data_IF_924244723647
#
_entry.id   IF_924244723647
#
_cell.length_a   1.000
_cell.length_b   1.000
_cell.length_c   1.000
_cell.angle_alpha   90.00
_cell.angle_beta   90.00
_cell.angle_gamma   90.00
#
_symmetry.space_group_name_H-M   'P 1'
#
loop_
_entity.id
_entity.type
_entity.pdbx_description
1 polymer ?
#
# COMPACT_ATOMS: atom_id res chain seq x y z
N UNK A 1 -6.84 48.36 72.34
CA UNK A 1 -7.10 47.15 73.16
C UNK A 1 -8.41 47.00 73.97
N UNK A 2 -8.66 46.12 75.31
CA UNK A 2 -8.63 44.70 74.97
C UNK A 2 -9.64 43.41 75.04
N UNK A 3 -10.09 42.47 75.41
CA UNK A 3 -10.35 40.89 76.25
C UNK A 3 -11.60 40.61 76.57
N UNK A 4 -12.22 39.87 76.79
CA UNK A 4 -12.70 38.42 77.81
C UNK A 4 -14.05 38.27 78.37
N UNK A 5 -14.07 37.25 78.32
CA UNK A 5 -14.55 36.22 79.70
C UNK A 5 -16.56 36.14 79.65
N UNK A 6 -16.79 34.54 79.91
CA UNK A 6 -16.89 33.44 80.40
C UNK A 6 -18.07 32.52 81.15
N UNK A 7 -18.43 31.63 80.94
CA UNK A 7 -19.21 30.96 81.92
C UNK A 7 -19.55 29.74 81.21
N UNK A 8 -19.10 28.48 82.54
CA UNK A 8 -19.26 27.04 82.57
C UNK A 8 -20.25 26.59 84.05
N UNK A 9 -21.40 25.64 83.92
CA UNK A 9 -21.86 25.36 85.42
C UNK A 9 -21.90 23.67 84.93
N UNK A 10 -20.93 23.18 85.69
CA UNK A 10 -21.49 21.28 86.15
C UNK A 10 -22.41 21.48 87.48
N UNK A 11 -22.42 20.33 88.43
CA UNK A 11 -22.77 19.25 88.44
C UNK A 11 -23.97 18.55 88.94
N UNK A 12 -24.22 17.24 88.80
CA UNK A 12 -24.95 15.74 89.32
C UNK A 12 -25.84 16.29 90.43
N UNK A 13 -25.55 14.46 91.49
CA UNK A 13 -26.38 13.22 90.55
C UNK A 13 -27.72 12.86 90.96
N UNK A 14 -28.16 11.73 90.06
CA UNK A 14 -27.74 10.52 90.85
C UNK A 14 -29.22 9.16 90.12
N UNK A 15 -28.95 8.39 89.76
CA UNK A 15 -28.46 7.00 89.72
C UNK A 15 -29.51 6.00 89.96
N UNK A 16 -30.14 5.26 88.91
CA UNK A 16 -30.31 3.85 89.13
C UNK A 16 -31.59 3.97 88.69
N UNK A 17 -32.44 2.88 87.27
CA UNK A 17 -31.50 2.15 86.80
C UNK A 17 -32.42 1.31 85.22
N UNK A 18 -31.92 1.18 84.44
CA UNK A 18 -32.38 -0.10 83.76
C UNK A 18 -33.36 -0.70 83.19
N UNK A 19 -33.72 -0.82 81.95
CA UNK A 19 -32.65 -0.61 80.47
C UNK A 19 -34.12 -0.57 79.21
N UNK A 20 -34.33 0.26 78.66
CA UNK A 20 -34.58 0.28 77.12
C UNK A 20 -35.37 -0.73 76.41
N UNK A 21 -36.52 0.30 75.74
CA UNK A 21 -36.83 -0.17 74.68
C UNK A 21 -37.60 1.15 74.54
N UNK A 22 -37.50 2.05 73.20
CA UNK A 22 -38.46 1.82 71.82
C UNK A 22 -39.24 2.97 72.57
N UNK A 23 -39.71 4.03 71.57
CA UNK A 23 -40.06 5.23 71.07
C UNK A 23 -39.76 6.43 70.80
N UNK A 24 -40.50 6.88 69.48
CA UNK A 24 -40.28 8.52 69.12
C UNK A 24 -38.91 8.87 68.42
N UNK A 25 -39.18 8.97 66.94
CA UNK A 25 -38.17 9.60 65.41
C UNK A 25 -39.40 9.89 64.15
N UNK A 26 -40.64 9.57 64.22
CA UNK A 26 -40.97 10.08 63.29
C UNK A 26 -40.97 11.82 63.84
N UNK A 27 -39.52 12.39 62.51
CA UNK A 27 -40.12 13.26 62.11
C UNK A 27 -38.26 13.91 61.87
N UNK A 28 -38.18 13.34 60.67
CA UNK A 28 -36.88 14.28 60.13
C UNK A 28 -37.13 13.73 57.84
N UNK A 29 -38.39 13.51 57.85
CA UNK A 29 -38.77 12.91 56.67
C UNK A 29 -38.76 14.38 55.84
N UNK A 30 -38.35 15.29 55.37
CA UNK A 30 -37.83 16.02 54.47
C UNK A 30 -36.52 17.01 54.55
N UNK A 31 -35.49 17.23 53.72
CA UNK A 31 -33.94 17.94 53.49
C UNK A 31 -33.07 16.33 54.35
N UNK A 32 -32.16 16.42 52.61
CA UNK A 32 -30.76 15.73 52.99
C UNK A 32 -30.69 14.34 52.87
N UNK A 33 -31.29 14.01 50.92
CA UNK A 33 -30.45 12.80 50.03
C UNK A 33 -30.27 13.73 48.60
N UNK A 34 -29.74 14.82 48.52
CA UNK A 34 -28.96 15.02 47.46
C UNK A 34 -27.69 14.86 47.21
N UNK A 35 -26.98 13.58 47.73
CA UNK A 35 -26.12 13.26 46.64
C UNK A 35 -26.15 12.03 46.09
N UNK A 36 -25.74 11.87 44.93
CA UNK A 36 -25.26 11.04 43.89
C UNK A 36 -26.07 9.66 44.40
N UNK A 37 -27.53 9.55 43.24
CA UNK A 37 -27.57 8.37 42.37
C UNK A 37 -26.88 8.87 41.12
N UNK A 38 -26.11 8.07 40.61
CA UNK A 38 -26.03 7.95 39.24
C UNK A 38 -26.75 7.41 38.98
N UNK A 39 -27.89 7.80 38.25
CA UNK A 39 -29.71 6.66 37.33
C UNK A 39 -28.15 6.31 36.37
N UNK A 40 -27.16 5.13 36.45
CA UNK A 40 -27.26 4.01 35.86
C UNK A 40 -28.57 3.76 35.16
N UNK A 41 -29.25 4.26 34.40
CA UNK A 41 -29.94 2.78 34.05
C UNK A 41 -29.42 1.50 33.46
N UNK A 42 -29.33 0.50 34.17
CA UNK A 42 -29.20 -0.32 33.45
C UNK A 42 -29.25 -1.12 32.07
N UNK A 43 -28.28 -0.45 31.04
CA UNK A 43 -28.74 -0.62 29.98
C UNK A 43 -28.29 -2.34 29.61
N UNK A 44 -29.20 -3.42 29.91
CA UNK A 44 -28.99 -4.40 29.38
C UNK A 44 -28.68 -4.27 28.19
N UNK A 45 -27.38 -4.21 27.68
CA UNK A 45 -26.77 -4.62 26.49
C UNK A 45 -26.90 -6.47 26.04
N UNK A 46 -28.07 -7.19 25.74
CA UNK A 46 -28.70 -8.37 25.86
C UNK A 46 -27.08 -9.43 26.45
N UNK A 47 -28.23 -9.65 27.27
CA UNK A 47 -27.48 -11.05 28.42
C UNK A 47 -26.55 -11.94 27.63
N UNK A 48 -25.45 -12.24 27.18
CA UNK A 48 -24.25 -12.88 26.87
C UNK A 48 -24.46 -12.85 25.60
N UNK A 49 -25.17 -11.87 24.67
CA UNK A 49 -24.99 -12.33 22.90
C UNK A 49 -24.59 -10.89 22.37
N UNK A 50 -23.99 -10.95 21.47
CA UNK A 50 -23.70 -10.22 20.48
C UNK A 50 -24.39 -8.68 20.29
N UNK A 51 -23.88 -7.28 20.02
CA UNK A 51 -24.62 -6.22 19.65
C UNK A 51 -25.36 -6.69 18.18
N UNK A 52 -25.86 -6.33 17.83
CA UNK A 52 -25.69 -6.84 16.05
C UNK A 52 -26.58 -5.37 15.58
N UNK A 53 -26.13 -4.71 15.20
CA UNK A 53 -26.66 -3.06 14.62
C UNK A 53 -26.74 -3.13 13.17
N UNK A 54 -28.00 -3.42 12.91
CA UNK A 54 -28.25 -2.67 11.09
C UNK A 54 -28.28 -4.17 10.52
N UNK A 55 -29.62 -4.71 10.27
CA UNK A 55 -30.16 -5.66 9.58
C UNK A 55 -30.58 -5.00 8.09
N UNK A 56 -29.20 -5.01 6.98
CA UNK A 56 -29.40 -4.50 5.84
C UNK A 56 -28.42 -4.17 4.56
N UNK A 57 -27.55 -5.43 5.01
CA UNK A 57 -26.37 -5.77 4.51
C UNK A 57 -26.93 -6.27 2.99
N UNK A 58 -27.08 -5.65 1.79
CA UNK A 58 -27.42 -6.33 0.45
C UNK A 58 -26.17 -6.41 0.06
N UNK A 59 -26.17 -7.35 -0.36
CA UNK A 59 -24.73 -7.74 -1.28
C UNK A 59 -25.46 -7.87 -2.68
N UNK A 60 -24.93 -7.09 -3.79
CA UNK A 60 -25.29 -7.44 -5.26
C UNK A 60 -23.92 -7.43 -5.79
N UNK A 61 -24.12 -8.78 -6.39
CA UNK A 61 -23.22 -9.85 -6.82
C UNK A 61 -23.12 -9.36 -8.56
N UNK A 62 -21.93 -9.46 -8.54
CA UNK A 62 -21.19 -9.41 -10.25
C UNK A 62 -20.09 -10.25 -9.47
N UNK A 63 -19.80 -11.40 -10.54
CA UNK A 63 -18.28 -12.44 -10.71
C UNK A 63 -18.62 -13.41 -9.11
N UNK A 64 -19.66 -13.19 -8.71
CA UNK A 64 -19.95 -14.51 -7.41
C UNK A 64 -20.69 -14.12 -6.57
N UNK A 65 -21.94 -15.20 -6.58
CA UNK A 65 -23.33 -15.50 -5.66
C UNK A 65 -23.25 -15.36 -4.35
N UNK A 66 -21.84 -15.97 -3.47
CA UNK A 66 -22.26 -16.47 -2.57
C UNK A 66 -20.92 -15.09 -1.34
N UNK A 67 -20.92 -14.45 -1.92
CA UNK A 67 -20.54 -13.04 -1.34
C UNK A 67 -21.06 -12.70 0.14
N UNK A 68 -19.84 -13.06 1.30
CA UNK A 68 -20.35 -11.97 2.43
C UNK A 68 -19.55 -10.77 2.93
N UNK A 69 -20.33 -9.75 2.89
CA UNK A 69 -20.08 -8.35 3.74
C UNK A 69 -19.99 -8.83 5.39
N UNK A 70 -19.01 -8.48 5.98
CA UNK A 70 -18.82 -8.28 7.60
C UNK A 70 -18.15 -6.42 8.35
N UNK A 71 -18.77 -5.65 8.05
CA UNK A 71 -18.30 -4.34 8.61
C UNK A 71 -18.18 -4.65 10.07
N UNK A 72 -16.94 -3.59 10.72
CA UNK A 72 -16.90 -3.78 11.90
C UNK A 72 -16.34 -2.39 11.82
N UNK A 73 -17.51 -1.87 13.00
CA UNK A 73 -16.97 -0.89 13.97
C UNK A 73 -16.33 -0.49 15.12
N UNK A 74 -15.49 0.90 15.33
CA UNK A 74 -14.55 0.70 16.27
C UNK A 74 -15.27 2.50 16.95
N UNK A 75 -15.26 2.69 18.38
CA UNK A 75 -15.88 3.73 19.01
C UNK A 75 -14.07 4.91 18.69
N UNK A 76 -14.39 6.39 18.22
CA UNK A 76 -13.75 7.35 18.21
C UNK A 76 -13.82 8.40 19.01
N UNK A 77 -13.24 8.49 19.38
CA UNK A 77 -13.29 10.19 20.52
C UNK A 77 -13.00 11.48 19.33
N UNK A 78 -13.87 11.86 19.21
CA UNK A 78 -13.91 13.66 18.68
C UNK A 78 -13.82 14.55 19.38
N UNK A 79 -13.90 15.46 19.37
CA UNK A 79 -14.24 16.35 19.63
C UNK A 79 -15.84 16.63 20.09
N UNK A 80 -16.05 16.87 21.57
CA UNK A 80 -17.48 16.31 22.31
C UNK A 80 -18.01 15.34 22.77
N UNK A 81 -18.33 14.53 21.95
CA UNK A 81 -19.00 12.88 22.53
C UNK A 81 -18.39 11.72 21.30
N UNK A 82 -17.90 10.93 21.06
CA UNK A 82 -16.91 10.14 20.53
C UNK A 82 -18.39 9.03 20.11
N UNK A 83 -18.06 8.99 18.94
CA UNK A 83 -19.09 7.66 17.98
C UNK A 83 -18.47 6.22 17.33
N UNK A 84 -19.38 5.63 17.20
CA UNK A 84 -19.03 4.37 16.57
C UNK A 84 -18.85 4.70 14.95
N UNK A 85 -17.65 4.83 14.03
CA UNK A 85 -17.24 4.79 12.98
C UNK A 85 -17.54 3.28 12.36
N UNK A 86 -17.57 3.36 11.30
CA UNK A 86 -17.56 1.89 10.35
C UNK A 86 -15.83 2.56 10.12
N UNK A 87 -14.84 1.14 10.89
CA UNK A 87 -13.61 0.91 10.57
C UNK A 87 -12.75 0.10 9.75
N UNK A 88 -13.57 -1.10 9.22
CA UNK A 88 -13.09 -1.75 8.79
C UNK A 88 -14.64 -2.52 7.62
N UNK A 89 -14.10 -3.69 6.85
CA UNK A 89 -14.98 -4.15 6.01
C UNK A 89 -14.20 -5.87 5.79
N UNK A 90 -14.80 -6.88 5.92
CA UNK A 90 -14.29 -8.29 5.40
C UNK A 90 -15.21 -8.48 4.41
N UNK A 91 -14.91 -9.07 3.71
CA UNK A 91 -15.60 -9.39 2.09
C UNK A 91 -14.96 -10.99 2.30
N UNK A 92 -15.38 -11.95 1.93
CA UNK A 92 -15.75 -12.99 2.11
C UNK A 92 -16.54 -14.09 1.48
N UNK A 93 -15.82 -15.51 0.96
CA UNK A 93 -16.95 -16.27 0.20
C UNK A 93 -16.63 -15.72 -1.73
N UNK A 94 -15.63 -15.48 -1.49
CA UNK A 94 -15.18 -15.04 -2.86
C UNK A 94 -14.37 -16.38 -3.86
N UNK A 95 -15.06 -16.38 -4.80
CA UNK A 95 -14.48 -17.54 -5.95
C UNK A 95 -13.64 -16.40 -7.07
N UNK A 96 -12.37 -16.62 -6.80
CA UNK A 96 -11.28 -16.17 -7.23
C UNK A 96 -10.50 -16.84 -8.52
N UNK A 97 -11.52 -17.84 -9.10
CA UNK A 97 -11.11 -18.44 -10.22
C UNK A 97 -11.05 -17.84 -11.46
N UNK A 98 -10.40 -18.25 -12.53
CA UNK A 98 -10.12 -17.24 -13.45
C UNK A 98 -11.38 -17.13 -14.55
N UNK A 99 -12.33 -18.04 -14.30
CA UNK A 99 -13.58 -17.96 -15.04
C UNK A 99 -15.04 -17.16 -14.34
N UNK A 100 -14.17 -16.32 -13.08
CA UNK A 100 -15.11 -15.85 -11.77
C UNK A 100 -14.89 -14.70 -11.56
N UNK A 101 -14.00 -14.66 -10.63
CA UNK A 101 -13.66 -13.44 -9.54
C UNK A 101 -12.44 -12.48 -10.19
N UNK A 102 -11.62 -13.80 -10.78
CA UNK A 102 -10.35 -13.04 -10.67
C UNK A 102 -9.98 -11.83 -12.02
N UNK A 103 -9.53 -11.41 -11.67
CA UNK A 103 -9.06 -10.11 -13.16
C UNK A 103 -10.55 -9.13 -12.91
N UNK A 104 -11.29 -9.21 -11.70
CA UNK A 104 -12.33 -8.14 -11.65
C UNK A 104 -12.26 -7.50 -10.84
N UNK A 105 -12.58 -5.87 -10.85
CA UNK A 105 -12.73 -5.15 -9.27
C UNK A 105 -14.00 -5.15 -9.02
N UNK A 106 -13.55 -5.15 -7.35
CA UNK A 106 -14.96 -4.83 -6.36
C UNK A 106 -15.07 -3.23 -6.35
N UNK A 107 -16.05 -2.95 -6.66
CA UNK A 107 -16.88 -1.43 -5.92
C UNK A 107 -17.32 -1.61 -4.56
N UNK A 108 -17.15 -0.99 -3.69
CA UNK A 108 -17.39 -0.93 -2.67
C UNK A 108 -17.79 0.56 -1.68
N UNK A 109 -19.20 0.61 -1.83
CA UNK A 109 -19.53 1.74 -1.27
C UNK A 109 -20.46 1.32 -0.41
N UNK A 110 -20.60 2.52 0.44
CA UNK A 110 -22.05 2.32 1.89
C UNK A 110 -23.13 3.68 1.59
N UNK A 111 -24.37 3.10 2.15
CA UNK A 111 -25.17 4.16 2.04
C UNK A 111 -25.95 4.54 3.61
N UNK A 112 -26.44 5.19 3.80
CA UNK A 112 -27.46 5.44 4.57
C UNK A 112 -28.97 5.40 3.86
N UNK A 113 -30.41 5.90 4.81
CA UNK A 113 -31.06 6.25 4.22
C UNK A 113 -31.58 6.70 3.02
N UNK A 114 -30.66 8.05 3.21
CA UNK A 114 -30.88 9.35 2.22
C UNK A 114 -29.91 9.52 1.31
N UNK A 115 -28.40 8.65 0.97
CA UNK A 115 -27.44 8.41 -0.27
C UNK A 115 -26.37 7.64 0.01
N UNK A 116 -25.67 7.89 -0.56
CA UNK A 116 -24.36 7.45 -0.61
C UNK A 116 -23.55 8.11 0.44
N UNK A 117 -22.74 7.69 1.76
CA UNK A 117 -21.56 8.03 2.36
C UNK A 117 -20.31 8.22 2.06
N UNK A 118 -19.65 9.23 2.73
CA UNK A 118 -18.14 9.16 2.86
C UNK A 118 -17.97 8.04 3.71
N UNK A 119 -16.98 7.47 3.26
CA UNK A 119 -16.51 6.14 3.87
C UNK A 119 -14.85 6.37 4.66
N UNK A 120 -14.29 7.66 4.46
CA UNK A 120 -13.19 7.77 5.22
C UNK A 120 -12.40 9.44 4.24
N UNK A 121 -12.05 10.33 5.22
CA UNK A 121 -11.05 11.42 4.92
C UNK A 121 -9.70 10.78 4.45
N UNK A 122 -8.51 10.61 3.35
CA UNK A 122 -7.23 9.98 3.23
C UNK A 122 -6.75 11.58 3.45
N UNK A 123 -6.06 11.75 4.19
CA UNK A 123 -4.72 12.99 4.69
C UNK A 123 -3.15 12.74 4.15
N UNK A 124 -2.10 13.18 3.98
CA UNK A 124 -1.18 12.89 3.56
C UNK A 124 -0.28 14.35 4.30
N UNK A 125 0.20 14.19 5.40
CA UNK A 125 0.85 15.31 6.15
C UNK A 125 2.10 15.17 6.02
N UNK A 126 3.19 15.77 5.44
CA UNK A 126 4.89 15.80 5.72
C UNK A 126 5.45 16.38 6.68
N UNK A 127 6.22 15.09 7.48
CA UNK A 127 6.71 14.85 8.44
C UNK A 127 7.79 15.76 8.82
N UNK A 128 8.16 16.70 7.98
CA UNK A 128 8.87 17.94 8.02
C UNK A 128 8.87 19.07 8.84
N UNK A 129 7.77 19.14 8.47
CA UNK A 129 6.67 20.56 8.33
C UNK A 129 5.47 20.48 9.25
N UNK A 130 4.67 19.49 8.91
CA UNK A 130 3.37 19.17 9.09
C UNK A 130 2.84 19.62 8.48
N UNK A 131 2.97 20.28 7.13
CA UNK A 131 2.23 21.03 6.36
C UNK A 131 1.22 19.98 5.94
N UNK A 132 -0.34 19.76 5.15
CA UNK A 132 -0.94 18.82 4.27
C UNK A 132 -0.57 18.93 3.22
N UNK A 133 0.08 17.95 2.25
CA UNK A 133 -0.10 17.70 1.44
C UNK A 133 -0.89 17.27 0.33
N UNK A 134 -1.62 16.55 0.89
CA UNK A 134 -3.22 16.02 -0.20
C UNK A 134 -4.42 15.55 0.91
N UNK A 135 -5.12 16.20 0.82
CA UNK A 135 -6.53 15.73 1.51
C UNK A 135 -7.61 15.24 0.66
N UNK A 136 -8.47 14.24 0.92
CA UNK A 136 -9.44 13.70 -0.17
C UNK A 136 -9.97 12.84 0.66
N UNK A 137 -11.63 12.92 0.49
CA UNK A 137 -13.02 12.33 0.77
C UNK A 137 -13.20 10.94 -0.36
N UNK A 138 -13.17 9.85 0.51
CA UNK A 138 -13.54 8.87 -0.33
C UNK A 138 -14.55 8.30 -0.02
N UNK A 139 -15.34 7.99 -1.25
CA UNK A 139 -17.30 7.74 -1.40
C UNK A 139 -17.09 5.96 -1.99
N UNK A 140 -16.07 5.63 -2.17
CA UNK A 140 -16.29 4.63 -2.93
C UNK A 140 -14.83 4.02 -2.97
N UNK A 141 -14.33 2.76 -3.01
CA UNK A 141 -13.03 1.93 -2.54
C UNK A 141 -13.10 0.90 -4.25
N UNK A 142 -11.93 0.97 -4.68
CA UNK A 142 -11.81 -0.38 -5.55
C UNK A 142 -11.04 -1.47 -5.57
N UNK A 143 -11.00 -2.73 -5.20
CA UNK A 143 -10.61 -3.93 -4.75
C UNK A 143 -9.87 -4.77 -6.34
N UNK A 144 -8.96 -4.95 -6.72
CA UNK A 144 -8.73 -5.61 -7.70
C UNK A 144 -8.79 -6.78 -7.38
N UNK A 145 -9.18 -8.20 -7.70
CA UNK A 145 -8.91 -9.56 -7.81
C UNK A 145 -7.72 -10.05 -8.75
N UNK A 146 -6.54 -10.55 -8.40
CA UNK A 146 -5.85 -11.29 -8.99
C UNK A 146 -5.51 -12.67 -8.60
N UNK A 147 -6.60 -13.56 -9.11
CA UNK A 147 -6.61 -15.31 -8.25
C UNK A 147 -6.08 -15.62 -6.81
N UNK A 148 -7.20 -14.69 -6.42
CA UNK A 148 -7.38 -14.68 -4.95
C UNK A 148 -6.33 -13.53 -4.04
N UNK A 149 -5.66 -12.42 -4.59
CA UNK A 149 -4.75 -11.51 -4.14
C UNK A 149 -5.26 -10.57 -4.01
N UNK A 150 -6.09 -9.95 -3.16
CA UNK A 150 -6.54 -8.98 -3.20
C UNK A 150 -5.82 -7.36 -2.98
N UNK A 151 -5.93 -6.54 -4.07
CA UNK A 151 -5.53 -5.34 -3.76
C UNK A 151 -6.10 -4.14 -4.18
N UNK A 152 -5.66 -2.67 -3.20
CA UNK A 152 -6.56 -1.90 -3.19
C UNK A 152 -6.27 -0.86 -3.99
N UNK A 153 -6.69 -0.67 -5.27
CA UNK A 153 -6.16 -0.31 -6.61
C UNK A 153 -7.18 1.44 -7.04
N UNK A 154 -7.61 2.09 -6.00
CA UNK A 154 -8.22 3.13 -5.97
C UNK A 154 -8.12 3.41 -4.64
N UNK A 155 -7.80 4.81 -4.11
CA UNK A 155 -8.28 5.83 -3.00
C UNK A 155 -7.64 6.31 -1.89
N UNK A 156 -6.21 6.26 -2.10
CA UNK A 156 -5.36 7.24 -0.98
C UNK A 156 -5.25 5.75 -0.26
N UNK A 157 -4.45 4.78 -1.17
CA UNK A 157 -3.74 3.45 -0.58
C UNK A 157 -2.78 3.82 0.74
N UNK A 158 -2.45 2.91 1.41
CA UNK A 158 -1.00 2.16 1.94
C UNK A 158 -0.49 1.00 1.97
N UNK A 159 0.56 0.80 2.60
CA UNK A 159 0.95 -0.55 2.55
C UNK A 159 0.76 -1.84 2.80
N UNK A 160 -0.17 -1.61 3.65
CA UNK A 160 -1.05 -2.48 5.58
C UNK A 160 -2.49 -2.18 4.81
N UNK A 161 -3.09 -1.99 3.90
CA UNK A 161 -4.94 -1.64 3.95
C UNK A 161 -5.57 -2.73 3.93
N UNK A 162 -5.34 -4.16 3.30
CA UNK A 162 -5.61 -5.06 2.56
C UNK A 162 -5.22 -6.08 2.90
N UNK A 163 -6.02 -6.51 4.12
CA UNK A 163 -5.13 -7.61 4.73
C UNK A 163 -5.81 -8.94 4.15
N UNK A 164 -5.32 -9.76 2.84
CA UNK A 164 -6.05 -10.38 2.02
C UNK A 164 -5.71 -12.52 3.25
N UNK A 165 -6.21 -12.92 2.97
CA UNK A 165 -6.83 -14.57 3.22
C UNK A 165 -5.28 -15.00 3.87
N UNK A 166 -5.19 -16.06 4.75
CA UNK A 166 -4.18 -16.65 5.18
C UNK A 166 -4.06 -17.60 3.81
N UNK A 167 -2.62 -17.78 3.67
CA UNK A 167 -1.75 -18.65 2.48
C UNK A 167 -2.02 -17.55 0.91
N UNK A 168 -2.13 -16.18 0.38
CA UNK A 168 -1.89 -15.85 -0.20
C UNK A 168 -0.27 -15.72 -1.07
N UNK A 169 -0.42 -16.67 -2.17
CA UNK A 169 0.63 -16.80 -3.32
C UNK A 169 1.27 -18.15 -3.04
N UNK A 170 0.09 -19.39 -1.44
CA UNK A 170 0.42 -20.46 -2.48
C UNK A 170 -0.33 -20.71 -3.51
N UNK A 171 0.49 -21.72 -4.58
CA UNK A 171 -0.18 -22.30 -6.03
C UNK A 171 -0.99 -23.28 -5.78
N UNK A 172 -0.87 -23.70 -4.53
CA UNK A 172 -2.23 -24.93 -4.34
C UNK A 172 -3.52 -24.18 -3.44
N UNK A 173 -4.01 -23.34 -3.10
CA UNK A 173 -4.97 -22.50 -2.32
C UNK A 173 -5.99 -22.56 -3.21
N UNK A 174 -6.82 -22.72 -2.48
CA UNK A 174 -7.99 -22.92 -2.59
C UNK A 174 -8.63 -21.52 -2.92
N UNK A 175 -9.08 -21.82 -4.34
CA UNK A 175 -9.65 -20.16 -5.20
C UNK A 175 -11.22 -20.08 -4.76
N UNK A 176 -11.93 -20.93 -4.58
CA UNK A 176 -13.29 -21.14 -4.46
C UNK A 176 -13.66 -20.33 -3.52
N UNK A 177 -12.98 -20.01 -1.81
CA UNK A 177 -13.41 -19.50 -0.90
C UNK A 177 -12.75 -18.78 -0.34
N UNK A 178 -12.37 -17.43 -0.90
CA UNK A 178 -11.12 -16.61 -0.49
C UNK A 178 -11.66 -15.16 0.06
N UNK A 179 -10.89 -14.66 1.05
CA UNK A 179 -11.63 -13.30 1.09
C UNK A 179 -10.06 -12.24 1.47
N UNK A 180 -10.94 -10.93 2.09
CA UNK A 180 -9.60 -10.06 2.14
C UNK A 180 -10.94 -9.15 3.22
N UNK A 181 -9.80 -8.00 4.21
CA UNK A 181 -10.28 -7.44 4.95
C UNK A 181 -9.94 -6.12 4.71
N UNK A 182 -10.55 -5.19 4.91
CA UNK A 182 -10.04 -3.63 4.36
C UNK A 182 -10.38 -2.80 5.85
N UNK A 183 -8.88 -2.08 6.01
CA UNK A 183 -8.45 -1.29 7.08
C UNK A 183 -9.31 0.11 6.62
N UNK A 184 -10.17 1.30 6.83
CA UNK A 184 -10.24 2.32 6.87
C UNK A 184 -10.15 3.40 7.77
N UNK A 185 -9.16 3.16 8.28
CA UNK A 185 -8.17 3.80 9.36
C UNK A 185 -6.47 3.54 9.15
N UNK A 186 -5.90 4.14 9.23
CA UNK A 186 -4.13 3.97 9.48
C UNK A 186 -3.46 4.81 9.82
N UNK A 187 -2.34 4.37 10.00
CA UNK A 187 -1.12 4.83 10.86
C UNK A 187 0.46 4.66 10.24
N UNK A 188 0.65 4.99 8.90
CA UNK A 188 1.79 5.04 8.36
C UNK A 188 2.40 6.15 8.52
N UNK A 189 3.55 5.54 9.00
CA UNK A 189 4.83 6.93 9.42
C UNK A 189 6.43 6.69 8.49
N UNK A 190 6.68 7.65 8.24
CA UNK A 190 7.95 7.82 7.33
C UNK A 190 8.14 7.62 5.94
N UNK A 191 8.67 9.16 5.17
CA UNK A 191 8.79 9.70 5.72
C UNK A 191 7.62 11.01 5.40
N UNK A 192 6.32 10.41 5.35
CA UNK A 192 5.12 11.04 5.66
C UNK A 192 4.09 10.93 6.74
N UNK A 193 3.15 11.39 6.64
CA UNK A 193 1.85 10.58 7.95
C UNK A 193 0.84 10.81 7.12
N UNK A 194 0.75 9.22 6.80
CA UNK A 194 -0.90 9.47 6.30
C UNK A 194 -1.73 8.66 7.31
N UNK A 195 -2.61 9.67 7.27
CA UNK A 195 -3.95 9.34 8.12
C UNK A 195 -5.22 9.21 7.33
N UNK A 196 -5.67 8.07 7.59
CA UNK A 196 -6.84 7.75 7.74
C UNK A 196 -8.16 7.77 8.46
N UNK A 197 -8.97 9.20 8.40
CA UNK A 197 -10.17 9.27 9.48
C UNK A 197 -11.57 8.90 8.80
N UNK A 198 -11.84 8.07 9.12
CA UNK A 198 -13.65 6.69 9.12
C UNK A 198 -14.63 8.64 9.33
N UNK A 199 -15.27 8.32 8.22
CA UNK A 199 -16.52 9.50 7.83
C UNK A 199 -17.97 8.96 8.53
N UNK A 200 -18.03 7.92 7.62
CA UNK A 200 -19.19 7.24 7.96
C UNK A 200 -19.27 6.85 9.48
N UNK A 201 -20.71 6.95 9.89
CA UNK A 201 -21.21 6.86 11.30
C UNK A 201 -22.04 5.09 11.07
N UNK A 202 -21.67 4.54 12.28
CA UNK A 202 -21.84 3.42 11.83
C UNK A 202 -23.29 2.88 12.17
N UNK A 203 -24.04 3.91 12.96
CA UNK A 203 -25.52 3.98 12.99
C UNK A 203 -26.18 4.28 11.87
N UNK A 204 -25.56 5.30 10.80
CA UNK A 204 -25.87 5.92 9.47
C UNK A 204 -25.99 4.53 8.11
N UNK A 205 -24.71 4.03 8.72
CA UNK A 205 -24.26 2.88 7.50
C UNK A 205 -26.06 2.11 7.81
N UNK A 206 -26.59 2.15 6.77
CA UNK A 206 -27.88 0.75 6.29
C UNK A 206 -27.78 -0.26 5.35
N UNK A 207 -26.41 0.26 4.64
CA UNK A 207 -26.10 -0.94 3.32
C UNK A 207 -24.71 -0.77 2.71
N UNK A 208 -24.35 -1.85 2.34
CA UNK A 208 -23.11 -1.77 1.65
C UNK A 208 -23.12 -2.31 0.92
N UNK A 209 -22.72 -1.72 -0.57
CA UNK A 209 -22.90 -2.87 -1.96
C UNK A 209 -21.56 -2.79 -2.09
N UNK A 210 -21.42 -4.04 -2.91
CA UNK A 210 -20.34 -4.75 -3.44
C UNK A 210 -20.47 -4.95 -5.09
N UNK A 211 -20.37 -4.23 -5.83
CA UNK A 211 -20.60 -4.80 -7.28
C UNK A 211 -19.39 -4.60 -8.02
N UNK A 212 -18.78 -5.52 -9.18
CA UNK A 212 -17.96 -5.63 -9.81
C UNK A 212 -18.36 -5.20 -10.84
N UNK A 213 -17.34 -4.08 -11.63
CA UNK A 213 -17.03 -3.60 -13.21
C UNK A 213 -16.64 -4.94 -13.44
N UNK A 214 -16.92 -5.08 -14.85
CA UNK A 214 -15.69 -5.82 -15.96
C UNK A 214 -14.75 -5.26 -15.46
N UNK A 215 -13.38 -5.61 -15.53
CA UNK A 215 -12.34 -5.02 -14.76
C UNK A 215 -11.60 -4.51 -16.32
N UNK A 216 -12.26 -2.61 -16.40
CA UNK A 216 -11.17 -2.37 -17.32
C UNK A 216 -9.58 -3.18 -16.44
N UNK A 217 -8.87 -3.53 -17.90
CA UNK A 217 -7.88 -3.82 -17.51
C UNK A 217 -6.83 -2.62 -16.80
N UNK A 218 -6.97 -3.15 -14.88
CA UNK A 218 -5.86 -1.83 -14.33
C UNK A 218 -5.28 -1.68 -15.25
N UNK A 219 -5.33 0.00 -15.37
CA UNK A 219 -4.58 0.91 -16.16
C UNK A 219 -3.88 1.60 -15.32
N UNK A 220 -2.58 1.31 -15.68
CA UNK A 220 -1.79 2.32 -14.98
C UNK A 220 -1.39 3.15 -15.41
N UNK A 221 -1.31 4.83 -14.63
CA UNK A 221 -0.52 5.89 -15.40
C UNK A 221 1.17 5.49 -15.00
N UNK A 222 1.85 6.56 -16.02
CA UNK A 222 2.93 6.58 -15.36
C UNK A 222 3.45 6.92 -14.64
N UNK A 223 4.20 6.55 -13.43
CA UNK A 223 4.55 7.19 -12.02
C UNK A 223 3.45 5.99 -11.37
N UNK A 224 2.66 5.33 -11.47
CA UNK A 224 1.75 4.35 -10.58
C UNK A 224 2.87 3.86 -9.67
N UNK A 225 2.14 3.08 -8.61
CA UNK A 225 2.62 1.84 -8.19
C UNK A 225 2.23 0.52 -8.88
N UNK A 226 3.04 -0.20 -9.45
CA UNK A 226 2.73 -1.60 -10.19
C UNK A 226 2.43 -2.45 -9.55
N UNK A 227 2.02 -4.35 -10.23
CA UNK A 227 1.95 -5.05 -8.80
C UNK A 227 2.75 -5.83 -8.43
N UNK A 228 4.15 -5.36 -8.65
CA UNK A 228 5.58 -5.86 -7.94
C UNK A 228 5.94 -4.83 -7.06
N UNK A 229 5.16 -4.09 -6.66
CA UNK A 229 5.85 -2.40 -5.89
C UNK A 229 6.40 -1.58 -6.44
N UNK A 230 6.67 -1.76 -7.70
CA UNK A 230 8.01 -1.11 -8.32
C UNK A 230 7.09 0.08 -9.22
N UNK A 231 7.61 0.92 -9.97
CA UNK A 231 7.19 2.12 -10.47
C UNK A 231 6.76 2.11 -11.62
N UNK A 232 5.61 2.38 -12.01
CA UNK A 232 5.22 2.43 -14.13
C UNK A 232 6.22 3.11 -14.49
N UNK A 233 6.75 3.24 -15.68
CA UNK A 233 7.57 3.98 -16.21
C UNK A 233 7.33 3.72 -17.65
N UNK A 234 6.70 2.75 -18.06
CA UNK A 234 6.33 2.40 -19.54
C UNK A 234 5.03 2.30 -20.09
N UNK A 235 4.06 2.18 -20.79
CA UNK A 235 2.82 1.42 -21.16
C UNK A 235 2.92 1.67 -22.76
N UNK A 236 2.32 0.35 -23.70
CA UNK A 236 1.83 0.54 -25.06
C UNK A 236 0.50 0.14 -25.12
N UNK A 237 -0.14 1.01 -25.58
CA UNK A 237 -1.95 0.73 -25.29
C UNK A 237 -1.88 -0.54 -26.55
N UNK A 238 -1.20 -1.02 -27.35
CA UNK A 238 -0.84 -2.19 -28.46
C UNK A 238 -0.45 -3.15 -27.71
N UNK A 239 0.45 -3.75 -26.56
CA UNK A 239 1.32 -3.99 -26.03
C UNK A 239 2.30 -4.54 -26.66
N UNK A 240 3.05 -4.99 -26.21
CA UNK A 240 4.81 -5.74 -27.15
C UNK A 240 4.74 -7.35 -26.18
N UNK A 241 5.72 -7.86 -27.31
CA UNK A 241 6.03 -9.55 -26.83
C UNK A 241 7.35 -9.52 -25.16
N UNK A 242 6.54 -10.26 -24.65
CA UNK A 242 7.45 -10.28 -23.49
C UNK A 242 7.35 -11.57 -22.56
N UNK A 243 8.23 -11.69 -21.63
CA UNK A 243 8.31 -13.03 -20.97
C UNK A 243 10.16 -13.57 -21.62
N UNK A 244 10.06 -15.15 -21.16
CA UNK A 244 10.78 -16.01 -21.13
C UNK A 244 11.05 -16.52 -22.78
N UNK A 245 9.85 -16.67 -23.48
CA UNK A 245 9.65 -17.16 -24.88
C UNK A 245 9.14 -15.75 -25.54
N UNK A 246 9.11 -14.55 -25.42
CA UNK A 246 8.85 -13.37 -26.30
C UNK A 246 7.31 -13.79 -26.77
N UNK A 247 6.40 -14.70 -26.72
CA UNK A 247 5.31 -15.34 -26.34
C UNK A 247 3.97 -14.54 -25.62
N UNK A 248 4.41 -13.63 -24.16
CA UNK A 248 3.22 -13.24 -23.56
C UNK A 248 3.03 -11.53 -24.64
N UNK A 249 2.03 -11.01 -24.14
CA UNK A 249 1.74 -9.90 -24.42
C UNK A 249 1.68 -8.79 -23.07
N UNK A 250 2.63 -8.17 -22.95
CA UNK A 250 2.77 -6.95 -21.68
C UNK A 250 2.03 -5.84 -22.19
N UNK A 251 1.87 -5.15 -21.43
CA UNK A 251 1.68 -3.66 -21.37
C UNK A 251 1.90 -2.55 -20.52
N UNK A 252 2.57 -2.97 -19.39
CA UNK A 252 3.72 -2.13 -19.11
C UNK A 252 4.74 -2.55 -18.41
N UNK A 253 5.67 -1.55 -18.02
CA UNK A 253 7.41 -1.79 -17.67
C UNK A 253 7.28 -1.09 -15.71
N UNK A 254 7.68 -1.74 -15.30
CA UNK A 254 7.73 -0.85 -13.59
C UNK A 254 9.10 -1.25 -13.43
N UNK A 255 10.03 -0.20 -12.40
CA UNK A 255 11.33 -0.54 -11.96
C UNK A 255 11.30 -0.04 -10.66
N UNK A 256 12.30 -0.91 -10.18
CA UNK A 256 12.17 -1.30 -8.43
C UNK A 256 12.36 0.07 -7.99
N UNK A 257 12.21 0.38 -7.28
CA UNK A 257 11.66 1.75 -6.64
C UNK A 257 12.53 2.47 -5.44
N UNK A 258 13.29 1.56 -4.95
CA UNK A 258 13.88 1.70 -3.90
C UNK A 258 15.93 1.32 -4.30
N UNK A 259 16.68 2.28 -3.75
CA UNK A 259 18.30 2.48 -4.09
C UNK A 259 18.74 1.01 -3.47
N UNK A 260 18.00 0.56 -2.30
CA UNK A 260 18.19 -0.53 -1.27
C UNK A 260 17.51 -1.78 -2.03
N UNK A 261 17.39 -1.70 -3.53
CA UNK A 261 17.13 -3.21 -4.07
C UNK A 261 17.76 -4.30 -3.70
N UNK A 262 19.08 -4.23 -3.64
CA UNK A 262 20.22 -5.41 -3.46
C UNK A 262 20.64 -5.03 -2.29
N UNK A 263 19.95 -4.78 -0.88
CA UNK A 263 20.62 -4.91 0.51
C UNK A 263 20.61 -3.19 0.95
N UNK A 264 20.39 -3.01 2.55
CA UNK A 264 20.16 -1.75 3.14
C UNK A 264 21.62 -0.83 3.13
N UNK A 265 22.24 -0.32 1.86
CA UNK A 265 23.15 0.16 1.94
C UNK A 265 23.02 1.62 1.64
N UNK A 266 22.04 2.00 1.01
CA UNK A 266 21.59 3.49 0.43
C UNK A 266 22.00 3.53 -1.03
N UNK A 267 22.60 2.95 -1.58
CA UNK A 267 23.10 3.30 -2.39
C UNK A 267 22.85 2.33 -3.91
N UNK A 268 23.16 2.43 -4.93
CA UNK A 268 22.86 1.40 -6.68
C UNK A 268 24.21 0.73 -6.17
N UNK A 269 23.83 -0.66 -6.65
CA UNK A 269 25.12 -1.33 -6.49
C UNK A 269 25.75 -1.31 -7.98
N UNK A 270 27.31 -1.27 -8.01
CA UNK A 270 27.74 -1.36 -9.10
C UNK A 270 28.36 -2.62 -9.30
N UNK A 271 27.62 -3.73 -10.14
CA UNK A 271 27.26 -4.93 -10.50
C UNK A 271 28.50 -5.74 -11.05
N UNK A 272 29.21 -6.03 -11.58
CA UNK A 272 29.83 -6.99 -13.05
C UNK A 272 28.61 -7.44 -13.97
N UNK A 273 29.02 -7.08 -15.54
CA UNK A 273 27.99 -7.85 -16.38
C UNK A 273 27.93 -9.23 -16.18
N UNK A 274 28.79 -9.77 -16.14
CA UNK A 274 29.35 -11.92 -16.45
C UNK A 274 30.74 -11.76 -15.00
N UNK A 275 30.43 -13.21 -14.60
CA UNK A 275 31.21 -13.52 -13.81
C UNK A 275 32.55 -14.08 -14.58
N UNK A 276 33.53 -13.67 -13.81
CA UNK A 276 35.09 -13.80 -14.32
C UNK A 276 35.58 -14.51 -15.30
N UNK A 277 34.74 -16.17 -15.36
CA UNK A 277 35.16 -17.28 -15.94
C UNK A 277 34.72 -16.98 -17.43
N UNK A 278 32.99 -16.15 -17.02
CA UNK A 278 32.01 -15.98 -18.33
C UNK A 278 32.33 -14.55 -18.93
N UNK A 279 33.20 -14.08 -18.55
CA UNK A 279 33.88 -12.04 -19.31
C UNK A 279 33.79 -12.43 -20.70
N UNK A 280 35.23 -13.66 -21.32
CA UNK A 280 35.38 -13.62 -22.52
C UNK A 280 34.54 -14.75 -23.35
N UNK A 281 33.51 -15.15 -22.81
CA UNK A 281 32.21 -15.88 -23.21
C UNK A 281 30.73 -15.32 -23.68
N UNK A 282 30.40 -15.40 -25.05
CA UNK A 282 29.39 -15.20 -25.67
C UNK A 282 28.11 -15.67 -25.12
N UNK A 283 27.37 -15.40 -24.75
CA UNK A 283 25.78 -16.08 -24.30
C UNK A 283 25.18 -16.28 -25.50
N UNK A 284 25.14 -15.40 -26.10
CA UNK A 284 24.83 -15.48 -27.72
C UNK A 284 23.47 -14.81 -28.41
N UNK A 285 23.02 -15.78 -29.06
CA UNK A 285 21.48 -14.96 -29.67
C UNK A 285 20.20 -14.63 -28.62
N UNK A 286 20.44 -15.42 -27.19
CA UNK A 286 19.61 -15.69 -26.41
C UNK A 286 19.79 -14.10 -25.57
N UNK A 287 20.74 -13.49 -25.76
CA UNK A 287 21.20 -12.22 -25.06
C UNK A 287 21.07 -10.91 -25.62
N UNK A 288 21.25 -11.21 -26.81
CA UNK A 288 21.47 -10.32 -28.07
C UNK A 288 20.30 -9.58 -28.54
N UNK A 289 19.38 -9.75 -27.88
CA UNK A 289 17.71 -8.70 -28.07
C UNK A 289 18.00 -7.79 -27.39
N UNK A 290 17.09 -6.51 -28.48
CA UNK A 290 17.24 -5.09 -28.19
C UNK A 290 16.22 -5.03 -27.37
N UNK A 291 14.65 -4.81 -28.40
CA UNK A 291 13.98 -4.59 -28.09
C UNK A 291 13.26 -4.60 -27.04
N UNK A 292 11.82 -3.48 -26.59
CA UNK A 292 10.98 -3.41 -25.21
C UNK A 292 10.43 -4.85 -25.29
N UNK A 293 10.17 -5.30 -23.98
CA UNK A 293 10.08 -6.79 -23.69
C UNK A 293 11.25 -7.54 -23.16
N UNK A 294 12.11 -7.42 -24.08
CA UNK A 294 12.82 -8.95 -24.15
C UNK A 294 13.92 -8.51 -22.74
N UNK A 295 14.45 -8.01 -22.44
CA UNK A 295 14.83 -8.24 -21.10
C UNK A 295 14.90 -9.33 -20.20
N UNK A 296 13.43 -9.76 -20.02
CA UNK A 296 13.66 -11.30 -19.12
C UNK A 296 14.43 -12.47 -19.82
N UNK A 297 14.08 -12.65 -21.53
CA UNK A 297 14.97 -13.45 -21.96
C UNK A 297 15.95 -13.49 -22.02
N UNK A 298 16.51 -11.94 -22.42
CA UNK A 298 18.23 -11.79 -22.13
C UNK A 298 18.53 -12.40 -20.58
N UNK A 299 17.85 -12.13 -19.76
CA UNK A 299 18.45 -11.79 -18.41
C UNK A 299 18.12 -13.26 -18.27
N UNK A 300 17.42 -14.26 -18.51
CA UNK A 300 17.57 -15.57 -18.15
C UNK A 300 18.66 -16.19 -19.04
N UNK A 301 18.81 -16.27 -20.59
CA UNK A 301 19.76 -16.65 -20.71
C UNK A 301 21.03 -16.32 -20.20
N UNK A 302 21.39 -15.48 -19.68
CA UNK A 302 22.77 -14.88 -19.37
C UNK A 302 22.57 -15.62 -17.79
N UNK A 303 21.85 -16.20 -16.88
CA UNK A 303 21.67 -16.99 -15.52
C UNK A 303 21.88 -18.34 -16.24
N UNK A 304 21.16 -18.55 -17.03
CA UNK A 304 21.66 -20.41 -17.86
C UNK A 304 22.83 -20.47 -18.17
N UNK A 305 23.66 -19.52 -18.59
CA UNK A 305 25.28 -19.68 -19.03
C UNK A 305 26.06 -20.17 -17.63
N UNK A 306 25.10 -19.54 -16.65
CA UNK A 306 26.08 -19.62 -14.90
C UNK A 306 26.46 -18.29 -14.18
N UNK A 307 25.80 -17.33 -14.81
CA UNK A 307 26.06 -16.04 -14.14
C UNK A 307 25.43 -16.21 -13.08
N UNK A 308 25.52 -15.95 -11.99
CA UNK A 308 25.18 -15.90 -10.33
C UNK A 308 24.34 -14.60 -9.65
N UNK A 309 23.65 -14.81 -8.98
CA UNK A 309 23.00 -13.28 -8.05
C UNK A 309 24.15 -12.43 -7.70
N UNK A 310 25.47 -12.31 -8.04
CA UNK A 310 26.39 -11.30 -7.87
C UNK A 310 26.74 -10.80 -9.54
N UNK A 311 26.13 -11.30 -10.21
CA UNK A 311 25.90 -10.65 -11.51
C UNK A 311 24.97 -9.74 -11.95
N UNK A 312 24.93 -8.76 -13.00
CA UNK A 312 23.87 -7.68 -13.13
C UNK A 312 22.67 -8.50 -13.35
N UNK A 313 22.32 -9.34 -14.43
CA UNK A 313 21.27 -10.45 -14.56
C UNK A 313 20.97 -11.25 -13.85
N UNK A 314 21.76 -11.91 -12.64
CA UNK A 314 21.57 -12.80 -11.93
C UNK A 314 20.68 -12.20 -10.35
N UNK A 315 21.48 -10.68 -9.94
CA UNK A 315 20.82 -9.81 -9.28
C UNK A 315 19.31 -9.91 -9.28
N UNK A 316 19.25 -9.18 -10.36
CA UNK A 316 17.95 -8.46 -10.51
C UNK A 316 16.93 -9.70 -11.33
N UNK A 317 17.27 -10.84 -11.48
CA UNK A 317 16.62 -11.86 -11.24
C UNK A 317 15.93 -12.30 -10.13
N UNK A 318 16.63 -12.28 -8.87
CA UNK A 318 16.97 -12.65 -7.75
C UNK A 318 15.79 -11.34 -6.71
N UNK A 319 15.72 -10.28 -7.42
CA UNK A 319 15.39 -9.42 -6.62
C UNK A 319 13.50 -9.85 -6.36
N UNK A 320 13.02 -9.86 -5.38
CA UNK A 320 11.28 -10.46 -5.27
C UNK A 320 10.66 -8.88 -4.67
N UNK A 321 10.71 -7.93 -5.31
CA UNK A 321 9.72 -7.03 -4.98
C UNK A 321 8.24 -7.12 -5.17
N UNK A 322 7.60 -6.72 -4.00
CA UNK A 322 6.00 -7.13 -4.40
C UNK A 322 5.89 -8.73 -4.40
N UNK A 323 6.68 -9.95 -3.80
CA UNK A 323 6.77 -11.18 -4.30
C UNK A 323 6.80 -11.98 -5.12
N UNK A 324 7.10 -10.43 -6.21
CA UNK A 324 7.26 -11.04 -7.93
C UNK A 324 8.32 -11.74 -7.75
N UNK A 325 8.33 -12.96 -8.75
CA UNK A 325 9.68 -13.60 -9.17
C UNK A 325 9.96 -13.34 -10.80
N UNK A 326 9.46 -12.48 -11.69
CA UNK A 326 10.06 -12.03 -12.77
C UNK A 326 10.54 -10.79 -12.97
N UNK A 327 11.07 -10.18 -12.14
CA UNK A 327 12.15 -9.31 -12.18
C UNK A 327 12.93 -9.77 -12.88
N UNK A 328 14.03 -8.86 -13.73
CA UNK A 328 14.74 -8.82 -14.51
C UNK A 328 15.93 -7.68 -14.90
N UNK A 329 16.95 -7.47 -15.21
CA UNK A 329 17.87 -6.37 -15.67
C UNK A 329 17.14 -6.00 -17.00
N UNK A 330 16.94 -4.92 -17.58
CA UNK A 330 16.27 -4.50 -18.94
C UNK A 330 17.19 -4.67 -19.79
N UNK A 331 16.40 -4.97 -21.51
CA UNK A 331 17.04 -4.65 -22.51
C UNK A 331 17.71 -3.27 -22.47
N UNK A 332 18.49 -3.22 -23.85
CA UNK A 332 18.62 -2.19 -24.52
C UNK A 332 17.54 -0.52 -24.34
N UNK A 333 16.39 -1.20 -25.08
CA UNK A 333 15.52 -0.39 -25.43
C UNK A 333 14.75 -0.12 -24.42
N UNK A 334 14.23 -1.20 -23.40
CA UNK A 334 13.75 -0.89 -21.93
C UNK A 334 14.57 0.12 -21.22
N UNK A 335 15.71 -0.39 -21.19
CA UNK A 335 16.76 0.82 -20.19
C UNK A 335 16.79 2.23 -20.96
N UNK A 336 16.48 1.99 -21.99
CA UNK A 336 16.38 3.57 -22.55
C UNK A 336 15.22 4.02 -22.39
N UNK A 337 13.92 3.64 -22.36
CA UNK A 337 12.42 4.11 -21.93
C UNK A 337 12.61 4.12 -20.17
N UNK A 338 13.42 4.10 -19.74
CA UNK A 338 13.85 4.21 -17.96
C UNK A 338 14.59 5.48 -17.89
N UNK A 339 15.59 5.61 -18.85
CA UNK A 339 15.74 7.16 -19.10
C UNK A 339 14.72 8.44 -19.42
N UNK A 340 14.55 7.86 -20.00
CA UNK A 340 13.33 9.12 -20.79
C UNK A 340 12.51 9.56 -19.89
N UNK A 341 12.29 8.17 -18.92
CA UNK A 341 11.04 8.21 -17.82
C UNK A 341 11.59 8.87 -16.98
N UNK A 342 12.71 8.68 -16.37
CA UNK A 342 13.20 9.50 -15.58
C UNK A 342 14.29 11.08 -15.42
N UNK A 343 14.54 11.21 -16.98
CA UNK A 343 14.77 12.34 -17.11
C UNK A 343 13.55 13.49 -17.29
N UNK A 344 12.24 12.79 -17.42
CA UNK A 344 11.52 13.54 -18.00
C UNK A 344 11.68 14.24 -19.23
N UNK A 345 12.94 13.79 -20.26
CA UNK A 345 12.80 14.30 -21.37
C UNK A 345 12.28 13.65 -22.62
N UNK A 346 12.36 14.52 -23.55
CA UNK A 346 11.82 14.05 -24.85
C UNK A 346 13.10 12.91 -25.61
N UNK A 347 13.12 12.45 -26.69
CA UNK A 347 13.69 11.58 -27.60
C UNK A 347 14.24 12.48 -28.41
N UNK A 348 15.95 12.00 -28.96
CA UNK A 348 16.31 12.35 -30.36
C UNK A 348 15.64 11.70 -31.01
N UNK A 349 16.18 12.01 -32.44
CA UNK A 349 15.33 11.28 -33.90
C UNK A 349 15.95 9.90 -33.93
N UNK A 350 16.60 9.46 -33.39
CA UNK A 350 16.80 8.22 -32.90
C UNK A 350 15.78 7.47 -32.03
N UNK A 351 15.47 7.96 -31.09
CA UNK A 351 14.32 7.28 -29.98
C UNK A 351 15.17 7.10 -29.26
N UNK A 352 16.15 8.05 -28.59
CA UNK A 352 17.52 7.39 -27.49
C UNK A 352 17.12 8.93 -26.71
N UNK A 353 17.07 8.13 -25.69
CA UNK A 353 17.01 9.68 -24.35
C UNK A 353 17.43 10.68 -24.31
N UNK A 354 17.43 11.88 -24.92
CA UNK A 354 18.19 13.23 -24.66
C UNK A 354 18.38 13.19 -23.55
N UNK A 355 19.71 14.18 -23.26
CA UNK A 355 19.79 15.12 -21.91
C UNK A 355 20.38 16.36 -22.54
N UNK A 356 19.69 17.37 -21.91
CA UNK A 356 20.50 18.82 -22.28
C UNK A 356 21.66 18.84 -21.42
N UNK A 357 21.75 18.51 -20.52
CA UNK A 357 22.46 18.38 -19.21
C UNK A 357 21.89 19.57 -18.59
N UNK A 358 20.94 20.31 -18.97
CA UNK A 358 19.81 20.95 -18.40
C UNK A 358 19.06 20.40 -17.48
N UNK A 359 19.11 20.68 -15.98
CA UNK A 359 17.67 20.97 -14.96
C UNK A 359 16.60 21.40 -15.77
N UNK A 360 15.60 20.79 -16.39
CA UNK A 360 14.55 21.16 -16.31
C UNK A 360 13.86 21.03 -15.01
N UNK A 361 14.12 22.20 -14.26
CA UNK A 361 13.48 22.39 -13.18
C UNK A 361 12.33 22.51 -13.13
N UNK A 362 11.45 22.14 -13.44
CA UNK A 362 9.88 21.78 -13.14
C UNK A 362 10.13 21.12 -11.32
N UNK A 363 9.37 21.51 -10.25
CA UNK A 363 9.53 21.30 -9.14
C UNK A 363 8.28 19.86 -9.46
N UNK A 364 8.75 18.69 -9.18
CA UNK A 364 8.47 17.42 -8.75
C UNK A 364 7.95 18.26 -7.07
N UNK A 365 6.34 17.76 -6.76
CA UNK A 365 6.30 17.76 -5.13
C UNK A 365 6.88 17.13 -4.00
N UNK A 366 8.36 17.53 -4.08
CA UNK A 366 9.26 17.21 -3.47
C UNK A 366 10.60 18.04 -3.40
N UNK A 367 10.28 19.11 -2.81
CA UNK A 367 11.43 20.49 -3.69
C UNK A 367 13.11 19.91 -3.16
N UNK A 368 13.33 19.68 -4.13
CA UNK A 368 14.74 19.03 -4.30
C UNK A 368 15.70 19.26 -5.60
N UNK A 369 16.25 20.01 -5.79
CA UNK A 369 17.48 20.14 -6.91
C UNK A 369 18.54 18.65 -7.09
N UNK A 370 17.80 17.71 -7.34
CA UNK A 370 18.60 16.49 -8.14
C UNK A 370 17.80 15.27 -8.73
N UNK A 371 18.24 14.93 -9.51
CA UNK A 371 17.25 14.18 -10.36
C UNK A 371 16.80 13.11 -9.50
N UNK A 372 16.02 12.88 -8.80
CA UNK A 372 16.32 12.09 -7.45
C UNK A 372 14.70 11.10 -7.63
N UNK A 373 14.61 10.19 -8.49
CA UNK A 373 13.59 9.39 -8.65
C UNK A 373 14.27 7.89 -7.82
N UNK A 374 15.22 8.22 -7.36
CA UNK A 374 16.46 7.05 -6.97
C UNK A 374 17.55 6.63 -7.77
N UNK A 375 18.02 7.46 -8.38
CA UNK A 375 18.73 6.88 -9.64
C UNK A 375 20.26 7.30 -9.10
N UNK A 376 21.18 7.14 -9.49
CA UNK A 376 23.00 7.39 -9.49
C UNK A 376 22.78 9.06 -10.03
N UNK A 377 23.69 9.71 -10.69
CA UNK A 377 23.81 10.94 -10.73
C UNK A 377 24.84 10.34 -12.04
N UNK A 378 24.75 10.91 -13.24
CA UNK A 378 26.34 10.62 -14.30
C UNK A 378 26.85 9.71 -14.53
N UNK A 379 26.25 8.02 -13.81
CA UNK A 379 27.02 7.19 -14.38
C UNK A 379 26.07 6.41 -15.66
N UNK A 380 26.67 5.15 -15.62
CA UNK A 380 26.40 4.11 -16.55
C UNK A 380 25.81 2.75 -15.90
N UNK A 381 24.38 2.56 -16.09
CA UNK A 381 23.71 1.33 -15.96
C UNK A 381 23.54 0.36 -17.01
N UNK A 382 24.28 -0.83 -16.27
CA UNK A 382 23.74 -1.69 -17.27
C UNK A 382 22.29 -2.42 -18.20
N UNK A 383 22.56 -3.08 -19.27
CA UNK A 383 21.58 -3.92 -19.77
C UNK A 383 21.68 -4.90 -19.99
N UNK A 384 20.84 -5.79 -20.19
CA UNK A 384 21.22 -7.35 -20.58
C UNK A 384 21.42 -7.58 -22.03
N UNK A 385 21.48 -6.34 -23.46
CA UNK A 385 21.78 -6.91 -24.01
C UNK A 385 23.50 -7.08 -24.19
N UNK A 386 23.67 -8.52 -24.85
CA UNK A 386 25.10 -8.56 -25.24
C UNK A 386 25.42 -8.25 -26.54
N UNK A 387 26.38 -7.57 -26.41
CA UNK A 387 27.03 -7.39 -27.80
C UNK A 387 28.06 -8.18 -28.49
N UNK A 388 29.16 -8.55 -27.64
CA UNK A 388 30.09 -9.88 -27.69
C UNK A 388 30.50 -10.31 -27.31
N UNK A 389 31.50 -11.03 -27.02
CA UNK A 389 32.21 -12.55 -26.37
C UNK A 389 32.70 -11.27 -25.13
N UNK A 390 33.09 -10.12 -25.07
CA UNK A 390 34.32 -9.40 -24.12
C UNK A 390 33.56 -7.99 -23.88
N UNK A 391 32.17 -7.89 -24.33
CA UNK A 391 31.35 -6.59 -23.98
C UNK A 391 29.41 -6.79 -23.90
N UNK A 392 29.81 -6.51 -22.87
CA UNK A 392 28.17 -5.90 -22.57
C UNK A 392 28.20 -4.61 -23.21
N UNK A 393 26.54 -3.92 -23.03
CA UNK A 393 26.17 -2.63 -23.40
C UNK A 393 25.72 -2.11 -22.10
N UNK A 394 26.28 -0.53 -21.76
CA UNK A 394 25.59 0.14 -20.94
C UNK A 394 25.27 1.44 -21.33
N UNK A 395 24.35 1.87 -20.24
CA UNK A 395 23.74 3.22 -20.87
C UNK A 395 24.40 4.21 -19.96
N UNK A 396 24.69 5.65 -20.34
CA UNK A 396 24.79 6.50 -19.65
C UNK A 396 23.59 7.51 -19.34
N UNK A 397 22.94 7.19 -17.81
CA UNK A 397 21.83 7.48 -18.00
C UNK A 397 21.31 9.02 -17.71
N UNK A 398 22.37 10.23 -18.12
CA UNK A 398 21.66 11.75 -18.16
C UNK A 398 21.19 12.11 -19.57
N UNK A 399 22.27 11.16 -20.64
CA UNK A 399 21.64 11.37 -22.12
C UNK A 399 21.38 10.14 -22.89
N UNK A 400 21.10 9.12 -22.21
CA UNK A 400 20.97 8.05 -23.13
C UNK A 400 22.08 7.29 -23.91
N UNK A 401 23.39 7.69 -23.30
CA UNK A 401 24.62 7.62 -24.46
C UNK A 401 25.00 5.77 -24.00
N UNK A 402 24.65 5.39 -25.31
CA UNK A 402 24.87 4.01 -25.36
C UNK A 402 26.61 3.42 -25.16
N UNK A 403 26.85 2.83 -24.26
CA UNK A 403 28.67 2.36 -24.51
C UNK A 403 28.44 0.93 -24.68
N UNK A 404 29.12 0.35 -26.40
CA UNK A 404 29.06 -0.67 -26.90
C UNK A 404 30.02 -1.35 -27.00
N UNK A 405 30.83 -1.24 -25.89
CA UNK A 405 31.93 -1.52 -25.58
C UNK A 405 32.56 -2.22 -24.44
N UNK A 406 31.58 -2.19 -23.09
CA UNK A 406 31.64 -1.84 -21.09
C UNK A 406 32.05 -3.40 -21.20
N UNK A 407 33.54 -3.80 -20.73
CA UNK A 407 34.12 -5.07 -20.51
C UNK A 407 32.75 -5.60 -19.18
N UNK A 408 33.12 -6.89 -19.80
CA UNK A 408 31.83 -7.78 -18.69
C UNK A 408 32.10 -7.22 -17.17
N UNK A 409 33.02 -7.74 -17.16
CA UNK A 409 33.75 -6.65 -15.47
C UNK A 409 33.52 -5.66 -15.16
N UNK A 410 33.10 -4.96 -15.34
CA UNK A 410 32.92 -3.61 -15.03
C UNK A 410 32.19 -3.03 -14.01
N UNK A 411 32.02 -2.63 -12.95
CA UNK A 411 30.94 -2.10 -11.66
C UNK A 411 30.62 -1.21 -12.38
N UNK A 412 28.88 -1.39 -12.82
CA UNK A 412 28.55 -0.49 -13.32
C UNK A 412 26.84 -0.51 -12.42
N UNK A 413 26.26 0.45 -12.65
CA UNK A 413 24.97 0.24 -12.04
C UNK A 413 23.83 -0.34 -12.74
N UNK A 414 22.96 -1.27 -11.58
CA UNK A 414 21.72 -1.97 -12.17
C UNK A 414 20.57 -1.82 -11.40
N UNK A 415 19.59 -1.65 -12.59
CA UNK A 415 18.00 -1.29 -11.76
C UNK A 415 16.97 -2.20 -12.20
N UNK A 416 16.32 -3.34 -11.15
CA UNK A 416 15.76 -4.42 -11.90
C UNK A 416 14.12 -3.56 -12.34
N UNK A 417 13.76 -4.46 -13.09
CA UNK A 417 12.63 -3.94 -14.22
C UNK A 417 11.51 -5.15 -14.26
N UNK A 418 10.40 -4.86 -14.36
CA UNK A 418 9.36 -6.18 -14.57
C UNK A 418 8.36 -5.33 -15.78
N UNK A 419 7.63 -6.65 -16.46
CA UNK A 419 6.72 -6.20 -17.46
C UNK A 419 5.81 -7.26 -17.44
N UNK A 420 4.48 -6.66 -17.19
CA UNK A 420 2.77 -7.68 -16.82
C UNK A 420 2.09 -6.42 -17.92
#
# INVERSE_FOLDING_TARGET
MPTLKFGDFQPSPNRIGKPLKLILGIAALASVLALSSTLAANINLNGGGNVEFGQGVAATTACDDQITITPYSTFINEQGAGSHKLTSIKISGIDSRADKCSGKIFVIKAYSDTGQLDLFNYTVTSNLDNSIIETTDYDLIEISDNAGVFTWSSGGTDVDDVTNDANVGDPTRDLTDTSFTLSLTSASTVPYTISRTPLASAEDVKRITVETKGGDAITYALGDIGPGGGIVYYYDEIGFSCGSTLLLRCHYLEYARDKNWKGANGYEPGIKWAESELQGTEVGSGAQHTSIGSGFANSKAIVDQGNGIETAAGASREYKGGGKEDWYLPSRDELNQLCIYVQGLGVDANGKCIGDGIWLGEEHPQGGNTITKGFEDNDYYWNSTELASDAGQSLWFINGSTNNGAAKGAPYHVRPIRSF
#
